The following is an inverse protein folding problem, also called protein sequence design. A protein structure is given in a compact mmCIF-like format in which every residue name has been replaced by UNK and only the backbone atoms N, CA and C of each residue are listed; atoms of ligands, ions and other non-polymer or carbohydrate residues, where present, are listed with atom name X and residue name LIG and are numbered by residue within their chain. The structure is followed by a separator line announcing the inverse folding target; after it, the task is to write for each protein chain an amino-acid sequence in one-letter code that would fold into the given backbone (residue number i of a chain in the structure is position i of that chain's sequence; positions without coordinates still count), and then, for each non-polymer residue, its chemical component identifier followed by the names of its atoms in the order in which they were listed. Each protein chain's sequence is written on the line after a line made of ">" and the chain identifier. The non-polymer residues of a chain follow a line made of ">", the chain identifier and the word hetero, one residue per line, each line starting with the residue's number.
data_IF_829457239352
#
_entry.id   IF_829457239352
#
_cell.length_a   1.000
_cell.length_b   1.000
_cell.length_c   1.000
_cell.angle_alpha   90.00
_cell.angle_beta   90.00
_cell.angle_gamma   90.00
#
_symmetry.space_group_name_H-M   'P 1'
#
loop_
_entity.id
_entity.type
_entity.pdbx_description
1 polymer ?
#
# COMPACT_ATOMS: atom_id res chain seq x y z
N UNK A 1 6.85 7.48 -21.05
CA UNK A 1 7.25 7.76 -20.06
C UNK A 1 5.80 7.60 -19.52
N UNK A 2 6.02 5.65 -19.26
CA UNK A 2 4.44 5.42 -18.60
C UNK A 2 4.58 5.44 -16.85
N UNK A 3 3.68 5.79 -16.33
CA UNK A 3 3.55 6.01 -14.74
C UNK A 3 3.54 4.41 -14.47
N UNK A 4 4.40 4.44 -13.66
CA UNK A 4 4.47 2.64 -13.10
C UNK A 4 3.57 2.57 -11.83
N UNK A 5 2.69 3.38 -11.12
CA UNK A 5 1.88 3.48 -10.34
C UNK A 5 0.76 3.54 -9.90
N UNK A 6 -0.47 3.95 -9.19
CA UNK A 6 -1.31 5.15 -9.03
C UNK A 6 -1.24 6.71 -8.69
N UNK A 7 -1.75 7.03 -9.42
CA UNK A 7 -1.83 8.40 -9.28
C UNK A 7 -2.97 8.78 -7.70
N UNK A 8 -2.40 9.80 -7.14
CA UNK A 8 -2.98 10.59 -5.68
C UNK A 8 -3.63 11.77 -6.22
N UNK A 9 -4.60 12.02 -5.95
CA UNK A 9 -5.30 13.26 -5.95
C UNK A 9 -6.07 13.62 -4.47
N UNK A 10 -6.17 14.71 -4.29
CA UNK A 10 -6.52 14.97 -2.82
C UNK A 10 -7.65 15.33 -3.50
N UNK A 11 -8.79 15.35 -2.78
CA UNK A 11 -10.01 15.74 -3.13
C UNK A 11 -11.14 16.27 -1.79
N UNK A 12 -11.78 17.04 -1.78
CA UNK A 12 -12.62 17.50 -0.73
C UNK A 12 -14.49 17.20 -1.50
N UNK A 13 -15.22 16.53 -1.03
CA UNK A 13 -16.60 16.54 -0.73
C UNK A 13 -17.25 16.30 0.44
N UNK A 14 -18.41 17.30 0.19
CA UNK A 14 -19.09 17.71 1.60
C UNK A 14 -18.23 17.66 2.83
N UNK A 15 -17.49 18.37 3.08
CA UNK A 15 -16.10 18.95 3.95
C UNK A 15 -15.56 17.55 4.27
N UNK A 16 -15.13 16.54 3.61
CA UNK A 16 -14.39 15.48 3.76
C UNK A 16 -13.89 15.16 2.92
N UNK A 17 -11.65 15.27 3.15
CA UNK A 17 -10.97 14.94 2.65
C UNK A 17 -10.45 13.71 2.18
N UNK A 18 -10.40 13.69 0.71
CA UNK A 18 -9.97 11.76 0.58
C UNK A 18 -8.86 12.16 -0.57
N UNK A 19 -8.00 10.91 -0.26
CA UNK A 19 -7.22 10.48 -1.36
C UNK A 19 -7.82 10.00 -2.24
N UNK A 20 -8.07 10.22 -3.70
CA UNK A 20 -8.54 9.66 -4.85
C UNK A 20 -6.84 8.92 -5.80
N UNK A 21 -6.67 7.62 -5.82
CA UNK A 21 -5.90 7.11 -6.71
C UNK A 21 -6.46 6.68 -7.71
N UNK A 22 -5.69 7.27 -9.00
CA UNK A 22 -6.18 6.26 -10.58
C UNK A 22 -5.30 6.00 -11.36
N UNK A 23 -5.62 4.28 -11.79
CA UNK A 23 -4.52 3.86 -12.19
C UNK A 23 -5.22 3.59 -13.75
N UNK A 24 -4.03 3.08 -14.50
CA UNK A 24 -4.33 2.66 -16.21
C UNK A 24 -4.93 1.42 -16.00
N UNK A 25 -5.74 1.23 -16.69
CA UNK A 25 -6.39 0.22 -16.99
C UNK A 25 -5.58 -0.85 -17.96
N UNK A 26 -4.97 -0.86 -18.71
CA UNK A 26 -3.43 -1.03 -19.57
C UNK A 26 -3.06 -1.73 -18.46
N UNK A 27 -2.62 -3.03 -18.68
CA UNK A 27 -1.53 -3.90 -18.63
C UNK A 27 -0.71 -3.66 -19.07
N UNK A 28 0.53 -3.35 -19.30
CA UNK A 28 1.59 -3.10 -20.03
C UNK A 28 2.40 -4.28 -20.13
N UNK A 29 2.27 -5.13 -19.52
CA UNK A 29 2.96 -6.57 -19.63
C UNK A 29 2.48 -7.49 -20.72
N UNK A 30 3.56 -7.99 -21.57
CA UNK A 30 3.05 -8.95 -22.89
C UNK A 30 2.21 -10.40 -22.35
N UNK A 31 1.32 -10.62 -22.86
CA UNK A 31 0.34 -11.60 -22.51
C UNK A 31 0.62 -12.84 -21.72
N UNK A 32 1.60 -13.24 -22.76
CA UNK A 32 2.26 -14.59 -22.68
C UNK A 32 3.68 -14.97 -21.53
N UNK A 33 3.84 -13.48 -20.64
CA UNK A 33 5.01 -13.34 -19.68
C UNK A 33 3.93 -13.57 -18.22
N UNK A 34 3.05 -12.98 -17.91
CA UNK A 34 2.16 -13.05 -16.81
C UNK A 34 1.83 -14.20 -16.68
N UNK A 35 2.49 -14.82 -15.07
CA UNK A 35 2.09 -15.84 -14.22
C UNK A 35 0.99 -15.77 -14.05
N UNK A 36 -0.20 -17.16 -14.04
CA UNK A 36 -1.75 -17.28 -14.09
C UNK A 36 -1.49 -17.13 -12.56
N UNK A 37 -0.77 -17.38 -11.30
CA UNK A 37 -1.15 -17.22 -10.08
C UNK A 37 -0.72 -15.52 -9.65
N UNK A 38 -0.44 -14.64 -10.43
CA UNK A 38 -0.66 -13.21 -10.31
C UNK A 38 -1.40 -11.98 -10.81
N UNK A 39 -2.25 -11.89 -9.90
CA UNK A 39 -3.17 -10.41 -10.53
C UNK A 39 -1.84 -9.53 -10.79
N UNK A 40 -2.19 -8.44 -12.10
CA UNK A 40 -1.07 -7.70 -12.06
C UNK A 40 -1.80 -6.34 -12.85
N UNK A 41 -3.37 -6.29 -12.59
CA UNK A 41 -3.74 -4.90 -12.44
C UNK A 41 -3.70 -4.58 -11.27
N UNK A 42 -3.04 -3.30 -11.34
CA UNK A 42 -2.68 -2.42 -9.89
C UNK A 42 -4.12 -2.09 -9.38
N UNK A 43 -5.24 -1.66 -9.94
CA UNK A 43 -6.21 -1.33 -10.06
C UNK A 43 -7.34 -2.27 -9.02
N UNK A 44 -7.12 -3.68 -9.44
CA UNK A 44 -7.53 -4.81 -9.32
C UNK A 44 -7.05 -5.22 -7.96
N UNK A 45 -5.85 -5.07 -7.77
CA UNK A 45 -5.01 -5.55 -7.04
C UNK A 45 -5.11 -4.64 -5.74
N UNK A 46 -5.01 -3.18 -5.59
CA UNK A 46 -5.50 -2.16 -4.84
C UNK A 46 -7.03 -2.64 -3.96
N UNK A 47 -7.94 -2.69 -5.27
CA UNK A 47 -9.53 -2.36 -4.54
C UNK A 47 -9.78 -3.56 -3.73
N UNK A 48 -9.14 -4.65 -4.17
CA UNK A 48 -9.64 -6.36 -3.46
C UNK A 48 -8.42 -6.25 -2.11
N UNK A 49 -7.49 -6.17 -2.07
CA UNK A 49 -6.80 -5.79 -0.75
C UNK A 49 -7.64 -5.06 0.22
N UNK A 50 -8.18 -3.68 -0.44
CA UNK A 50 -8.82 -2.98 0.98
C UNK A 50 -10.13 -3.20 0.36
N UNK A 51 -11.03 -3.96 0.36
CA UNK A 51 -12.69 -4.79 0.40
C UNK A 51 -12.16 -5.69 1.43
N UNK A 52 -11.04 -6.53 1.22
CA UNK A 52 -11.07 -7.43 1.91
C UNK A 52 -10.43 -7.12 3.37
N UNK A 53 -9.40 -6.29 3.39
CA UNK A 53 -8.95 -5.18 5.08
C UNK A 53 -10.17 -4.94 6.00
N UNK A 54 -10.89 -3.97 4.90
CA UNK A 54 -12.31 -3.44 4.99
C UNK A 54 -12.90 -4.32 6.19
N UNK A 55 -13.53 -5.38 5.26
CA UNK A 55 -14.33 -6.55 5.61
C UNK A 55 -13.78 -7.23 6.85
N UNK A 56 -12.61 -7.29 7.29
CA UNK A 56 -12.34 -7.41 8.49
C UNK A 56 -11.40 -6.70 10.28
N UNK A 57 -12.12 -5.09 9.46
CA UNK A 57 -12.37 -4.46 10.60
C UNK A 57 -11.17 -3.62 10.46
N UNK A 58 -10.26 -3.63 9.56
CA UNK A 58 -8.60 -2.38 9.52
C UNK A 58 -9.03 -1.43 9.74
N UNK A 59 -9.99 -0.93 8.40
CA UNK A 59 -10.32 0.40 8.52
C UNK A 59 -10.97 1.16 9.73
N UNK A 60 -12.02 0.16 10.64
CA UNK A 60 -12.37 0.79 11.54
C UNK A 60 -11.71 1.35 12.60
N UNK A 61 -10.25 0.36 12.87
CA UNK A 61 -9.33 0.55 13.63
C UNK A 61 -8.40 1.32 13.33
N UNK A 62 -8.27 2.25 12.25
CA UNK A 62 -7.41 2.92 11.67
C UNK A 62 -6.20 2.48 11.75
N UNK A 63 -5.61 1.01 11.30
CA UNK A 63 -4.15 0.55 11.03
C UNK A 63 -4.03 0.66 9.30
N UNK A 64 -5.11 1.08 8.54
CA UNK A 64 -5.29 1.48 7.19
C UNK A 64 -5.96 2.57 6.69
N UNK A 65 -6.03 3.14 6.00
CA UNK A 65 -6.61 4.22 5.16
C UNK A 65 -8.17 3.60 5.27
N UNK A 66 -9.50 4.35 5.58
CA UNK A 66 -10.65 4.00 5.25
C UNK A 66 -10.95 3.96 3.66
N UNK A 67 -11.82 2.65 3.04
CA UNK A 67 -11.89 2.25 1.88
C UNK A 67 -12.96 2.64 1.53
N UNK A 68 -13.63 4.06 0.93
CA UNK A 68 -15.04 4.21 0.32
C UNK A 68 -15.71 3.69 -0.64
N UNK A 69 -15.04 3.57 -1.75
CA UNK A 69 -15.78 2.82 -3.00
C UNK A 69 -14.27 2.88 -4.06
N UNK A 70 -14.96 1.82 -5.16
CA UNK A 70 -14.04 2.32 -6.19
C UNK A 70 -14.76 3.11 -7.45
N UNK A 71 -14.23 3.88 -8.31
CA UNK A 71 -14.68 4.30 -10.08
C UNK A 71 -14.28 3.77 -10.99
N UNK A 72 -15.04 4.06 -11.80
CA UNK A 72 -14.98 2.71 -12.89
C UNK A 72 -14.96 3.93 -14.00
N UNK A 73 -13.62 3.36 -15.59
CA UNK A 73 -14.27 4.36 -16.85
C UNK A 73 -14.38 5.35 -16.42
N UNK A 74 -13.38 6.18 -15.34
CA UNK A 74 -13.11 7.84 -15.69
C UNK A 74 -13.14 8.26 -16.94
N UNK A 75 -13.70 9.46 -17.16
CA UNK A 75 -13.63 10.10 -18.56
C UNK A 75 -12.38 11.68 -18.16
N UNK A 76 -10.97 11.30 -18.67
CA UNK A 76 -9.75 11.94 -18.29
C UNK A 76 -10.10 13.40 -18.82
N UNK A 77 -11.02 13.37 -19.89
CA UNK A 77 -11.18 14.76 -20.23
C UNK A 77 -11.94 16.20 -19.49
N UNK A 78 -12.90 15.25 -18.58
CA UNK A 78 -13.87 16.46 -17.64
C UNK A 78 -13.17 16.21 -16.02
N UNK A 79 -12.20 15.99 -15.83
CA UNK A 79 -11.16 15.39 -14.92
C UNK A 79 -9.89 16.31 -15.06
N UNK A 80 -10.36 17.62 -13.55
CA UNK A 80 -8.79 18.25 -13.59
C UNK A 80 -7.48 17.64 -13.16
N UNK A 81 -6.66 17.47 -14.14
CA UNK A 81 -5.36 16.16 -13.46
C UNK A 81 -5.21 15.22 -13.86
N UNK A 82 -6.16 14.99 -14.91
CA UNK A 82 -5.71 13.20 -15.54
C UNK A 82 -5.48 13.50 -16.67
N UNK A 83 -4.90 14.46 -17.27
CA UNK A 83 -4.34 14.22 -18.83
C UNK A 83 -3.52 13.57 -19.61
N UNK A 84 -3.04 12.78 -18.16
CA UNK A 84 -1.45 11.69 -18.85
C UNK A 84 -2.55 10.77 -18.85
N UNK A 85 -3.89 10.28 -18.92
CA UNK A 85 -4.39 9.02 -19.56
C UNK A 85 -5.19 9.58 -20.70
N UNK A 86 -5.06 10.58 -21.16
CA UNK A 86 -6.12 10.98 -22.09
C UNK A 86 -5.46 9.93 -23.71
N UNK A 87 -4.26 9.24 -23.80
CA UNK A 87 -3.54 8.51 -24.22
C UNK A 87 -3.76 7.00 -24.32
N UNK A 88 -4.58 6.96 -23.29
CA UNK A 88 -4.62 5.18 -22.72
C UNK A 88 -5.57 4.84 -23.70
N UNK A 89 -5.40 3.03 -24.15
CA UNK A 89 -6.80 2.81 -24.97
C UNK A 89 -7.90 2.07 -24.23
N UNK A 90 -7.68 2.46 -23.06
CA UNK A 90 -9.06 2.45 -21.80
C UNK A 90 -8.85 3.38 -20.71
N UNK A 91 -10.23 3.87 -20.72
CA UNK A 91 -10.29 4.87 -19.41
C UNK A 91 -9.47 4.36 -18.22
N UNK A 92 -9.41 5.02 -17.27
CA UNK A 92 -8.50 4.54 -16.12
C UNK A 92 -9.84 4.40 -14.85
N UNK A 93 -9.58 3.48 -13.81
CA UNK A 93 -10.55 3.37 -13.06
C UNK A 93 -9.44 3.96 -11.69
N UNK A 94 -9.88 4.15 -10.63
CA UNK A 94 -9.36 4.24 -9.37
C UNK A 94 -10.20 4.05 -8.66
N UNK A 95 -9.52 3.95 -7.05
CA UNK A 95 -10.37 3.97 -5.95
C UNK A 95 -10.27 5.24 -4.52
N UNK A 96 -11.30 5.39 -4.22
CA UNK A 96 -11.05 6.39 -3.30
C UNK A 96 -11.03 5.86 -1.92
N UNK A 97 -9.91 6.65 -0.75
CA UNK A 97 -9.59 6.40 0.24
C UNK A 97 -9.92 7.93 1.08
N UNK A 98 -9.93 7.27 2.72
CA UNK A 98 -9.48 8.21 3.54
C UNK A 98 -8.52 8.97 3.12
N UNK A 99 -8.22 10.44 3.57
CA UNK A 99 -6.86 11.26 3.18
C UNK A 99 -6.43 11.09 4.65
N UNK A 100 -5.69 10.40 5.12
CA UNK A 100 -5.17 10.49 6.77
C UNK A 100 -4.12 11.91 6.55
N UNK A 101 -4.80 12.88 7.52
CA UNK A 101 -3.57 14.07 7.75
C UNK A 101 -2.67 13.44 9.08
N UNK A 102 -1.16 14.35 8.75
CA UNK A 102 -0.85 14.64 9.84
C UNK A 102 0.14 13.27 10.26
N UNK A 103 0.38 12.38 9.10
CA UNK A 103 1.23 11.15 9.36
C UNK A 103 2.54 11.42 8.43
N UNK A 104 3.96 10.55 9.32
CA UNK A 104 4.57 10.81 8.40
C UNK A 104 5.23 9.26 8.42
N UNK A 105 6.21 8.93 7.03
CA UNK A 105 7.11 7.49 7.48
C UNK A 105 7.83 7.37 8.30
N UNK A 106 7.59 5.91 8.96
CA UNK A 106 8.59 6.03 9.88
C UNK A 106 10.08 6.41 9.32
N UNK A 107 10.84 6.83 10.50
CA UNK A 107 12.62 6.94 10.23
C UNK A 107 12.93 7.34 11.83
N UNK A 108 14.47 7.38 11.85
CA UNK A 108 14.71 7.84 12.76
C UNK A 108 14.31 8.86 13.88
N UNK A 109 14.03 9.95 13.29
CA UNK A 109 13.08 11.00 13.88
C UNK A 109 12.12 11.01 14.54
N UNK A 110 11.04 10.13 13.98
CA UNK A 110 9.81 9.46 15.10
C UNK A 110 9.73 8.53 15.43
N UNK A 111 11.16 7.74 15.47
CA UNK A 111 11.37 6.17 16.43
C UNK A 111 10.51 5.94 17.32
N UNK A 112 10.32 4.77 17.28
CA UNK A 112 9.72 4.02 18.58
C UNK A 112 9.66 2.36 18.38
N UNK A 113 10.39 2.11 19.29
CA UNK A 113 10.05 0.30 19.24
C UNK A 113 8.69 -0.14 19.16
N UNK A 114 7.89 0.63 19.96
CA UNK A 114 6.02 0.54 19.54
C UNK A 114 5.69 0.49 18.86
N UNK A 115 5.85 1.03 17.73
CA UNK A 115 5.35 1.51 16.39
C UNK A 115 6.03 0.45 15.80
N UNK A 116 7.49 0.17 15.49
CA UNK A 116 7.90 -0.76 15.01
C UNK A 116 7.17 -2.64 15.24
N UNK A 117 7.03 -2.58 16.41
CA UNK A 117 6.31 -3.79 17.06
C UNK A 117 4.64 -3.70 16.94
N UNK A 118 4.13 -2.36 16.54
CA UNK A 118 2.92 -2.35 15.82
C UNK A 118 2.78 -2.57 14.48
N UNK A 119 3.57 -1.96 14.00
CA UNK A 119 4.03 -1.93 12.15
C UNK A 119 3.95 -3.82 11.76
N UNK A 120 4.74 -4.81 12.67
CA UNK A 120 5.07 -5.85 12.31
C UNK A 120 4.08 -6.52 12.54
N UNK A 121 3.26 -6.54 13.46
CA UNK A 121 2.11 -7.13 14.14
C UNK A 121 0.90 -7.21 12.97
N UNK A 122 0.52 -5.50 12.76
CA UNK A 122 0.01 -5.00 11.36
C UNK A 122 0.08 -6.39 10.47
N UNK A 123 0.85 -6.04 10.03
CA UNK A 123 1.54 -7.39 9.00
C UNK A 123 1.22 -8.41 9.18
N UNK A 124 1.46 -8.93 10.28
CA UNK A 124 0.61 -10.46 10.26
C UNK A 124 -0.52 -10.34 10.12
N UNK A 125 -1.42 -9.61 11.03
CA UNK A 125 -2.96 -9.77 10.27
C UNK A 125 -3.20 -9.43 8.95
N UNK A 126 -2.77 -8.88 8.64
CA UNK A 126 -3.13 -8.40 6.96
C UNK A 126 -2.64 -9.65 6.26
N UNK A 127 -1.77 -10.59 6.58
CA UNK A 127 -1.38 -12.02 6.27
C UNK A 127 -2.54 -13.13 6.63
N UNK A 128 -2.84 -13.08 7.69
CA UNK A 128 -4.26 -13.52 8.15
C UNK A 128 -5.58 -13.47 7.48
N UNK A 129 -5.66 -12.19 6.99
CA UNK A 129 -6.65 -11.66 6.08
C UNK A 129 -6.34 -12.59 4.84
N UNK A 130 -5.17 -12.85 4.44
CA UNK A 130 -4.93 -13.40 2.90
C UNK A 130 -4.41 -12.50 2.45
N UNK A 131 -3.82 -11.22 2.59
CA UNK A 131 -3.22 -10.36 1.91
C UNK A 131 -2.13 -10.66 2.17
N UNK A 132 -1.02 -10.39 1.28
CA UNK A 132 0.69 -10.04 0.86
C UNK A 132 0.72 -8.58 0.73
N UNK A 133 1.43 -7.93 1.51
CA UNK A 133 1.43 -6.19 1.19
C UNK A 133 1.80 -6.38 -0.66
N UNK A 134 3.59 -7.27 -0.42
CA UNK A 134 4.42 -7.41 -1.72
C UNK A 134 5.11 -6.05 -1.80
N UNK A 135 5.37 -5.06 -0.78
CA UNK A 135 6.04 -3.66 -0.91
C UNK A 135 6.21 -2.94 0.68
N UNK A 136 6.80 -4.23 1.03
CA UNK A 136 7.22 -3.95 2.91
C UNK A 136 8.06 -2.81 3.23
N UNK A 137 8.14 -1.68 2.66
CA UNK A 137 9.08 -0.77 2.28
C UNK A 137 8.73 0.75 3.59
N UNK A 138 9.36 1.19 4.28
CA UNK A 138 9.03 2.19 5.27
C UNK A 138 8.05 3.61 4.40
N UNK A 139 8.16 3.88 3.30
CA UNK A 139 7.38 4.81 2.13
C UNK A 139 6.15 3.95 2.66
N UNK A 140 5.37 2.91 2.97
CA UNK A 140 4.20 2.53 3.02
C UNK A 140 3.93 2.36 4.66
N UNK A 141 4.66 2.50 5.57
CA UNK A 141 4.48 2.44 7.15
C UNK A 141 4.51 3.74 7.70
N UNK A 142 3.43 4.30 8.17
CA UNK A 142 3.32 5.38 8.40
C UNK A 142 2.96 5.88 9.80
N UNK A 143 3.29 6.78 10.62
CA UNK A 143 3.06 6.78 12.18
C UNK A 143 2.32 8.86 12.06
N UNK A 144 1.41 8.04 12.85
CA UNK A 144 0.56 9.53 13.41
C UNK A 144 0.64 9.68 14.79
N UNK A 145 1.56 10.81 14.94
CA UNK A 145 2.25 11.47 16.12
C UNK A 145 0.61 11.35 17.08
N UNK A 146 -0.20 12.40 16.82
CA UNK A 146 -1.07 12.74 16.86
C UNK A 146 -2.45 11.91 17.35
N UNK A 147 -2.43 11.27 16.86
CA UNK A 147 -2.90 9.69 17.25
C UNK A 147 -2.16 8.53 18.02
N UNK A 148 -1.32 8.54 17.95
CA UNK A 148 -0.38 7.94 18.47
C UNK A 148 -0.40 6.42 18.44
N UNK A 149 -0.76 6.23 16.78
CA UNK A 149 -0.95 5.00 16.21
C UNK A 149 -0.10 5.21 14.62
N UNK A 150 0.12 3.42 14.01
CA UNK A 150 0.78 3.20 12.84
C UNK A 150 -0.32 2.75 12.11
N UNK A 151 0.18 2.72 11.19
CA UNK A 151 -0.69 2.17 9.65
C UNK A 151 0.09 1.74 8.65
N UNK A 152 -0.57 0.90 7.86
CA UNK A 152 0.11 0.82 6.43
C UNK A 152 -0.63 1.14 5.31
N UNK A 153 0.06 1.50 4.49
CA UNK A 153 -1.02 2.20 3.16
C UNK A 153 -0.10 1.80 1.36
N UNK A 154 -1.02 2.08 0.46
CA UNK A 154 -0.41 1.73 -0.25
C UNK A 154 -0.49 -0.07 -0.59
N UNK A 155 -1.86 -0.45 -1.31
CA UNK A 155 -1.95 -1.72 -1.65
C UNK A 155 -1.58 -2.15 -3.17
N UNK A 156 -1.37 -0.93 -4.03
CA UNK A 156 -1.18 -1.62 -5.42
C UNK A 156 -0.63 -2.79 -5.71
N UNK A 157 0.69 -3.25 -4.80
CA UNK A 157 1.55 -4.33 -5.23
C UNK A 157 0.94 -5.49 -4.57
N UNK A 158 -0.25 -5.42 -3.82
CA UNK A 158 -0.32 -6.65 -2.77
C UNK A 158 -0.97 -7.58 -3.68
N UNK A 159 -1.49 -9.12 -2.84
CA UNK A 159 -1.96 -9.91 -3.80
C UNK A 159 -2.44 -10.83 -2.49
N UNK A 160 -3.83 -10.55 -2.97
CA UNK A 160 -4.79 -10.99 -2.33
C UNK A 160 -5.48 -12.31 -2.64
N UNK A 161 -5.00 -13.74 -1.83
CA UNK A 161 -5.23 -14.94 -2.12
C UNK A 161 -6.25 -16.06 -1.26
N UNK A 162 -6.39 -17.07 -1.82
CA UNK A 162 -7.85 -18.04 -1.23
C UNK A 162 -6.88 -18.86 0.06
N UNK A 163 -7.92 -19.27 0.77
CA UNK A 163 -7.45 -19.64 2.18
C UNK A 163 -6.00 -20.98 2.24
N UNK A 164 -6.26 -21.50 0.58
CA UNK A 164 -5.34 -22.44 0.24
C UNK A 164 -4.23 -22.13 -0.58
N UNK A 165 -2.86 -21.42 0.13
CA UNK A 165 -2.02 -21.39 -0.54
C UNK A 165 -0.61 -22.35 -1.36
N UNK A 166 -0.23 -22.16 -2.33
CA UNK A 166 0.20 -23.30 -2.95
C UNK A 166 1.77 -22.70 -2.31
N UNK A 167 2.90 -23.89 -2.28
CA UNK A 167 4.11 -23.78 -1.74
C UNK A 167 5.02 -22.23 -1.94
N UNK A 168 4.74 -21.75 -3.35
CA UNK A 168 4.95 -20.96 -3.68
C UNK A 168 4.69 -19.46 -3.04
N UNK A 169 3.56 -19.37 -2.99
CA UNK A 169 2.42 -18.25 -2.50
C UNK A 169 2.89 -18.39 -0.76
N UNK A 170 3.44 -19.34 0.00
CA UNK A 170 3.60 -19.20 1.30
C UNK A 170 5.54 -18.93 1.31
N UNK A 171 6.27 -19.31 0.28
CA UNK A 171 7.10 -18.90 0.30
C UNK A 171 6.95 -16.99 0.02
N UNK A 172 6.19 -16.13 -0.53
CA UNK A 172 6.16 -14.75 -0.51
C UNK A 172 5.91 -13.98 0.91
N UNK A 173 4.93 -14.67 1.37
CA UNK A 173 4.40 -14.27 2.94
C UNK A 173 5.78 -14.68 3.83
N UNK A 174 6.68 -15.93 3.60
CA UNK A 174 7.89 -15.85 4.45
C UNK A 174 8.78 -14.41 4.39
N UNK A 175 9.10 -14.47 2.80
CA UNK A 175 9.99 -13.81 2.53
C UNK A 175 9.48 -12.30 2.92
N UNK A 176 8.42 -11.68 2.72
CA UNK A 176 7.83 -10.47 3.24
C UNK A 176 7.96 -10.26 5.05
N UNK A 177 8.01 -11.60 5.77
CA UNK A 177 8.06 -11.70 7.01
C UNK A 177 9.59 -11.18 7.25
N UNK A 178 10.61 -12.35 6.65
CA UNK A 178 11.92 -11.88 6.85
C UNK A 178 11.95 -10.72 6.48
N UNK A 179 11.88 -10.40 5.61
CA UNK A 179 12.18 -8.57 5.46
C UNK A 179 12.02 -8.09 6.71
N UNK A 180 10.51 -7.92 6.75
CA UNK A 180 9.78 -7.02 7.74
C UNK A 180 10.71 -7.06 9.24
N UNK A 181 11.06 -8.33 10.06
CA UNK A 181 12.21 -8.62 10.81
C UNK A 181 13.47 -8.29 10.43
N UNK A 182 13.77 -8.21 9.72
CA UNK A 182 14.87 -7.14 9.24
C UNK A 182 15.36 -6.20 9.56
N UNK A 183 14.07 -5.19 8.94
CA UNK A 183 13.48 -3.89 9.03
C UNK A 183 13.66 -3.26 10.30
N UNK A 184 12.75 -4.00 10.93
CA UNK A 184 12.87 -4.13 12.40
C UNK A 184 14.31 -3.71 13.49
N UNK A 185 14.91 -4.66 13.13
CA UNK A 185 16.36 -4.87 14.03
C UNK A 185 17.52 -3.98 13.78
N UNK A 186 17.25 -3.78 12.30
CA UNK A 186 18.01 -2.82 11.76
C UNK A 186 17.94 -1.41 11.73
N UNK A 187 16.64 -0.78 12.04
CA UNK A 187 16.19 0.37 12.45
C UNK A 187 16.22 0.55 13.88
N UNK A 188 16.07 -0.28 14.89
CA UNK A 188 16.32 -0.24 15.88
C UNK A 188 18.21 0.48 16.05
N UNK A 189 18.73 -0.73 15.78
CA UNK A 189 20.53 -0.54 15.88
C UNK A 189 20.48 0.93 15.24
N UNK A 190 20.01 1.60 13.97
CA UNK A 190 20.86 2.48 13.62
C UNK A 190 20.12 3.76 14.30
N UNK A 191 18.47 3.77 15.25
CA UNK A 191 18.24 4.10 16.32
C UNK A 191 19.39 4.60 17.54
N UNK A 192 19.92 3.67 17.93
CA UNK A 192 20.90 3.02 19.03
C UNK A 192 22.37 3.83 18.50
N UNK A 193 22.84 3.61 17.44
CA UNK A 193 23.80 4.61 16.65
C UNK A 193 23.59 6.05 16.32
N UNK A 194 22.52 6.49 16.44
CA UNK A 194 21.77 8.10 15.83
C UNK A 194 22.20 7.92 14.19
N UNK A 195 22.18 6.96 14.08
CA UNK A 195 22.75 7.56 12.33
C UNK A 195 21.88 6.17 11.38
N UNK A 196 21.28 6.50 10.34
CA UNK A 196 20.66 5.61 9.09
C UNK A 196 21.67 4.77 8.32
N UNK A 197 21.97 3.65 8.55
CA UNK A 197 23.09 2.73 7.10
C UNK A 197 22.33 1.14 7.45
N UNK A 198 22.52 0.66 8.68
CA UNK A 198 21.50 -0.74 8.22
C UNK A 198 20.26 -0.91 7.95
N UNK A 199 19.63 -0.11 7.85
CA UNK A 199 17.76 0.58 7.33
C UNK A 199 17.98 0.98 6.11
N UNK A 200 19.47 1.75 5.70
CA UNK A 200 19.72 2.39 4.20
C UNK A 200 18.52 1.88 3.02
N UNK A 201 19.53 0.72 2.68
CA UNK A 201 18.76 0.01 1.51
C UNK A 201 17.12 0.11 1.60
N UNK A 202 16.40 0.46 2.53
CA UNK A 202 15.26 0.00 2.76
C UNK A 202 14.31 1.62 2.44
N UNK A 203 14.84 2.91 2.90
CA UNK A 203 14.64 4.48 2.44
C UNK A 203 14.96 4.56 0.41
N UNK A 204 16.45 4.14 0.15
CA UNK A 204 17.46 4.32 -0.80
C UNK A 204 17.34 3.24 -1.93
N UNK A 205 16.99 1.96 -1.42
CA UNK A 205 17.72 1.15 -2.55
C UNK A 205 16.75 0.79 -3.97
#
# INVERSE_FOLDING_TARGET
>A
MCNEGGKYHLGTFLGLTFSLTTFSSVIEAPLNRIPPDREVNFFVRESTAYARLKARGFCERGVIPDFYRTITNIQPTIWPGLHMFLDDKLPPNAILIEYVLDVQQIDLSNFSLRYLRELRHILDEIHDAGVLHGDPYPRNMMISADQCKALWTDFDSAHTFSRSLSTRQENWFKEENEMMDFFVEALAQDYEEGKLNQAYSYYYG
#
